data_IF_086137664643
#
_entry.id   IF_086137664643
#
_cell.length_a   1.000
_cell.length_b   1.000
_cell.length_c   1.000
_cell.angle_alpha   90.00
_cell.angle_beta   90.00
_cell.angle_gamma   90.00
#
_symmetry.space_group_name_H-M   'P 1'
#
loop_
_entity.id
_entity.type
_entity.pdbx_description
1 polymer ?
#
# COMPACT_ATOMS: atom_id res chain seq x y z
N UNK A 1 4.80 5.30 1.26
CA UNK A 1 4.32 4.99 0.06
C UNK A 1 3.14 5.59 -0.60
N UNK A 2 3.12 6.20 -1.68
CA UNK A 2 2.35 6.76 -2.40
C UNK A 2 2.21 5.55 -4.04
N UNK A 3 0.77 5.51 -4.19
CA UNK A 3 0.60 5.33 -5.35
C UNK A 3 -0.41 5.30 -6.19
N UNK A 4 -0.40 5.50 -7.24
CA UNK A 4 -1.88 6.21 -7.95
C UNK A 4 -1.71 5.17 -8.70
N UNK A 5 -3.57 5.27 -9.40
CA UNK A 5 -4.08 4.01 -9.70
C UNK A 5 -4.23 4.86 -11.49
N UNK A 6 -4.37 3.91 -12.37
CA UNK A 6 -4.58 3.94 -13.70
C UNK A 6 -4.34 5.54 -14.20
N UNK A 7 -2.49 5.99 -13.37
CA UNK A 7 -2.25 7.16 -14.10
C UNK A 7 -1.05 6.53 -15.23
N UNK A 8 -1.03 7.67 -16.36
CA UNK A 8 0.06 6.82 -17.50
C UNK A 8 0.54 7.90 -17.63
N UNK A 9 2.10 7.82 -17.92
CA UNK A 9 3.40 8.64 -18.02
C UNK A 9 2.99 10.07 -17.98
N UNK A 10 2.42 10.25 -19.33
CA UNK A 10 2.21 12.02 -19.69
C UNK A 10 0.97 12.23 -19.24
N UNK A 11 0.39 11.88 -17.74
CA UNK A 11 -0.50 12.64 -17.47
C UNK A 11 0.18 13.71 -16.13
N UNK A 12 1.40 13.61 -16.07
CA UNK A 12 2.33 14.76 -15.27
C UNK A 12 2.43 16.06 -16.05
N UNK A 13 2.09 17.16 -15.45
CA UNK A 13 2.74 18.36 -16.25
C UNK A 13 3.95 18.70 -16.58
N UNK A 14 4.74 17.82 -15.59
CA UNK A 14 6.23 18.05 -15.43
C UNK A 14 6.73 16.65 -16.29
N UNK A 15 5.72 16.07 -16.80
CA UNK A 15 6.09 14.93 -17.85
C UNK A 15 5.79 15.20 -19.60
N UNK A 16 5.34 17.07 -19.45
CA UNK A 16 4.76 17.09 -20.91
C UNK A 16 3.43 17.50 -21.21
N UNK A 17 2.44 16.95 -20.11
CA UNK A 17 1.08 17.37 -20.52
C UNK A 17 0.36 18.88 -20.19
N UNK A 18 0.23 19.68 -21.78
CA UNK A 18 -0.30 21.03 -21.42
C UNK A 18 -1.50 21.10 -20.89
N UNK A 19 -2.09 20.12 -20.03
CA UNK A 19 -3.87 20.68 -19.48
C UNK A 19 -3.70 20.23 -17.89
N UNK A 20 -3.18 19.50 -17.70
CA UNK A 20 -2.89 19.20 -16.33
C UNK A 20 -1.91 19.86 -15.19
N UNK A 21 -2.34 20.44 -14.27
CA UNK A 21 -1.95 21.16 -13.33
C UNK A 21 -1.38 20.42 -12.35
N UNK A 22 0.00 20.09 -12.22
CA UNK A 22 0.58 19.06 -10.83
C UNK A 22 1.37 19.86 -10.15
N UNK A 23 0.68 21.51 -9.40
CA UNK A 23 2.12 21.87 -9.18
C UNK A 23 3.11 21.40 -7.82
N UNK A 24 2.54 20.54 -7.05
CA UNK A 24 3.06 19.12 -5.90
C UNK A 24 3.99 18.04 -6.66
N UNK A 25 3.37 17.34 -7.20
CA UNK A 25 4.25 16.39 -8.69
C UNK A 25 5.12 17.34 -9.23
N UNK A 26 5.66 18.67 -9.75
CA UNK A 26 6.35 19.18 -10.25
C UNK A 26 7.37 19.54 -9.45
N UNK A 27 7.07 20.01 -8.00
CA UNK A 27 7.99 20.36 -7.00
C UNK A 27 8.97 18.74 -6.66
N UNK A 28 8.27 17.64 -6.45
CA UNK A 28 8.18 16.69 -6.17
C UNK A 28 9.64 15.98 -7.12
N UNK A 29 9.40 16.13 -8.63
CA UNK A 29 10.14 15.91 -9.52
C UNK A 29 11.21 16.44 -9.73
N UNK A 30 11.25 18.01 -9.24
CA UNK A 30 12.83 18.41 -9.02
C UNK A 30 13.36 18.35 -7.81
N UNK A 31 13.21 17.61 -6.64
CA UNK A 31 13.70 17.73 -5.50
C UNK A 31 14.07 15.94 -5.47
N UNK A 32 13.42 15.04 -6.34
CA UNK A 32 13.58 13.92 -6.30
C UNK A 32 14.39 13.04 -7.07
N UNK A 33 14.71 11.63 -6.83
CA UNK A 33 15.44 10.97 -7.66
C UNK A 33 14.00 10.30 -8.46
N UNK A 34 14.33 9.93 -9.87
CA UNK A 34 13.44 9.75 -10.73
C UNK A 34 13.93 8.57 -12.00
N UNK A 35 13.23 7.38 -12.13
CA UNK A 35 13.53 6.65 -13.07
C UNK A 35 12.73 7.54 -14.03
N UNK A 36 13.37 6.88 -15.40
CA UNK A 36 12.84 7.06 -16.60
C UNK A 36 12.53 5.97 -17.61
N UNK A 37 12.57 4.97 -16.73
CA UNK A 37 12.42 3.47 -17.27
C UNK A 37 11.91 2.45 -15.93
N UNK A 38 11.04 2.81 -15.81
CA UNK A 38 10.08 1.92 -14.85
C UNK A 38 8.53 1.83 -14.90
N UNK A 39 8.51 -0.13 -14.69
CA UNK A 39 7.29 -0.77 -15.72
C UNK A 39 6.30 -1.54 -14.44
N UNK A 40 5.08 -1.24 -14.91
CA UNK A 40 4.07 -2.10 -14.08
C UNK A 40 3.37 -3.18 -14.65
N UNK A 41 2.82 -4.36 -14.03
CA UNK A 41 1.69 -4.90 -14.85
C UNK A 41 0.75 -4.15 -15.52
N UNK A 42 0.23 -4.85 -16.50
CA UNK A 42 -0.99 -3.91 -17.33
C UNK A 42 -1.96 -4.14 -16.50
N UNK A 43 -2.17 -4.34 -15.24
CA UNK A 43 -3.44 -3.75 -14.54
C UNK A 43 -2.99 -4.08 -13.53
N UNK A 44 -4.05 -3.16 -12.70
CA UNK A 44 -3.69 -2.97 -11.13
C UNK A 44 -3.37 -4.11 -9.98
N UNK A 45 -4.66 -4.93 -10.32
CA UNK A 45 -4.49 -6.14 -9.16
C UNK A 45 -2.77 -6.71 -9.32
N UNK A 46 -2.50 -7.14 -10.07
CA UNK A 46 -1.30 -7.90 -10.99
C UNK A 46 -0.11 -6.99 -10.41
N UNK A 47 -0.32 -5.54 -10.55
CA UNK A 47 0.69 -4.49 -9.84
C UNK A 47 0.67 -4.38 -8.49
N UNK A 48 -0.27 -4.16 -7.72
CA UNK A 48 -0.72 -4.67 -6.82
C UNK A 48 0.38 -5.31 -5.65
N UNK A 49 -0.02 -6.74 -6.27
CA UNK A 49 0.33 -7.72 -5.67
C UNK A 49 2.07 -7.99 -5.91
N UNK A 50 2.60 -7.83 -7.17
CA UNK A 50 3.95 -7.90 -7.15
C UNK A 50 4.75 -6.75 -6.82
N UNK A 51 4.46 -5.29 -6.23
CA UNK A 51 4.74 -4.62 -5.13
C UNK A 51 5.00 -5.25 -3.48
N UNK A 52 3.60 -5.57 -3.27
CA UNK A 52 3.54 -6.00 -1.90
C UNK A 52 4.52 -7.30 -2.02
N UNK A 53 4.57 -8.00 -2.61
CA UNK A 53 5.23 -9.56 -2.68
C UNK A 53 6.89 -9.31 -2.98
N UNK A 54 7.12 -8.84 -3.76
CA UNK A 54 8.39 -8.46 -4.93
C UNK A 54 8.81 -9.59 -5.74
N UNK A 55 7.52 -10.10 -5.61
CA UNK A 55 7.63 -11.55 -6.81
C UNK A 55 6.75 -11.43 -8.18
N UNK A 56 6.93 -11.85 -9.19
CA UNK A 56 6.09 -11.74 -10.68
C UNK A 56 4.72 -12.03 -10.28
N UNK A 57 4.03 -11.43 -10.49
CA UNK A 57 2.42 -11.45 -10.34
C UNK A 57 1.88 -12.63 -10.35
N UNK A 58 1.92 -13.45 -11.31
CA UNK A 58 1.60 -14.87 -11.83
C UNK A 58 2.18 -16.07 -10.50
N UNK A 59 3.43 -15.48 -9.55
CA UNK A 59 3.61 -16.40 -9.03
C UNK A 59 2.88 -16.09 -7.36
N UNK A 60 1.98 -14.88 -6.90
CA UNK A 60 1.38 -14.86 -5.90
C UNK A 60 -0.26 -15.21 -6.47
N UNK A 61 -0.45 -16.16 -7.23
CA UNK A 61 -1.95 -16.25 -7.59
C UNK A 61 -2.40 -15.27 -8.32
N UNK A 62 -1.89 -13.82 -8.35
CA UNK A 62 -2.84 -12.95 -9.36
C UNK A 62 -2.28 -12.90 -10.26
N UNK A 63 -2.87 -12.58 -11.69
CA UNK A 63 -3.16 -12.30 -13.04
C UNK A 63 -4.12 -11.65 -13.22
N UNK A 64 -5.13 -11.31 -12.81
CA UNK A 64 -6.09 -10.18 -13.87
C UNK A 64 -7.08 -9.86 -12.27
N UNK A 65 -7.06 -8.51 -12.88
CA UNK A 65 -8.43 -7.95 -12.38
C UNK A 65 -9.61 -8.67 -12.34
N UNK A 66 -9.90 -9.30 -13.29
CA UNK A 66 -11.14 -9.79 -13.29
C UNK A 66 -11.46 -11.54 -12.68
N UNK A 67 -12.76 -11.69 -12.66
CA UNK A 67 -13.26 -13.36 -12.23
C UNK A 67 -12.76 -13.59 -11.17
N UNK A 68 -12.26 -12.96 -10.22
CA UNK A 68 -11.81 -13.00 -8.48
C UNK A 68 -10.41 -13.28 -9.14
N UNK A 69 -9.66 -13.49 -10.24
CA UNK A 69 -8.30 -13.78 -10.43
C UNK A 69 -7.43 -12.27 -9.93
N UNK A 70 -8.12 -12.06 -9.16
CA UNK A 70 -7.46 -10.61 -8.08
C UNK A 70 -6.81 -11.30 -6.54
N UNK A 71 -7.54 -12.31 -6.32
CA UNK A 71 -6.95 -12.64 -5.00
C UNK A 71 -5.62 -13.17 -4.63
N UNK A 72 -4.59 -12.28 -4.16
CA UNK A 72 -3.25 -13.10 -3.38
C UNK A 72 -3.57 -13.99 -2.52
N UNK A 73 -2.65 -15.15 -2.91
CA UNK A 73 -2.36 -16.29 -2.17
C UNK A 73 -1.85 -15.60 -0.85
N UNK A 74 -2.86 -16.58 0.14
CA UNK A 74 -2.82 -16.05 1.87
C UNK A 74 -1.41 -16.23 2.26
N UNK A 75 -0.85 -17.83 1.85
CA UNK A 75 0.24 -17.92 2.16
C UNK A 75 1.94 -16.87 2.09
N UNK A 76 1.29 -15.58 1.04
CA UNK A 76 2.49 -14.72 0.68
C UNK A 76 2.70 -13.70 1.65
N UNK A 77 4.37 -13.48 1.34
CA UNK A 77 4.73 -12.90 2.69
C UNK A 77 5.07 -11.35 2.00
N UNK A 78 4.32 -10.34 2.45
CA UNK A 78 4.70 -9.34 2.04
C UNK A 78 5.13 -8.27 2.31
N UNK A 79 5.65 -7.08 1.90
CA UNK A 79 6.89 -6.11 2.92
C UNK A 79 5.92 -5.42 3.92
N UNK A 80 4.63 -5.34 3.90
CA UNK A 80 3.85 -5.04 5.26
C UNK A 80 4.40 -5.82 6.60
N UNK A 81 4.47 -7.28 6.20
CA UNK A 81 4.71 -8.11 7.34
C UNK A 81 5.99 -8.24 7.82
N UNK A 82 6.77 -7.91 6.64
CA UNK A 82 8.49 -7.81 6.76
C UNK A 82 8.49 -6.28 7.87
N UNK A 83 7.83 -5.12 7.55
CA UNK A 83 7.76 -4.12 7.96
C UNK A 83 7.54 -3.92 9.42
N UNK A 84 6.36 -4.51 9.54
CA UNK A 84 5.69 -4.73 10.92
C UNK A 84 6.55 -5.61 11.70
N UNK A 85 7.42 -6.45 11.50
CA UNK A 85 7.87 -7.78 12.22
C UNK A 85 9.18 -6.98 12.64
N UNK A 86 9.58 -5.89 12.13
CA UNK A 86 10.35 -5.20 11.89
C UNK A 86 10.21 -4.10 13.17
N UNK A 87 9.05 -3.87 13.63
CA UNK A 87 8.51 -2.91 14.57
C UNK A 87 8.05 -1.23 13.80
N UNK A 88 7.78 -1.26 12.34
CA UNK A 88 7.00 -0.38 12.05
C UNK A 88 5.90 -0.08 12.08
N UNK A 89 5.27 1.19 12.00
CA UNK A 89 3.63 1.23 12.12
C UNK A 89 3.62 1.11 10.36
N UNK A 90 2.40 0.47 10.38
CA UNK A 90 1.85 -0.03 9.48
C UNK A 90 0.63 0.47 8.92
N UNK A 91 0.27 1.26 7.95
CA UNK A 91 -1.16 1.57 7.67
C UNK A 91 -1.27 1.71 6.03
N UNK A 92 -2.82 1.37 5.90
CA UNK A 92 -3.34 1.55 4.38
C UNK A 92 -4.54 2.74 4.42
N UNK A 93 -4.45 3.46 3.40
CA UNK A 93 -5.34 4.56 2.79
C UNK A 93 -5.76 4.02 1.47
N UNK A 94 -6.57 3.83 1.29
CA UNK A 94 -7.50 3.64 -0.85
C UNK A 94 -7.30 2.38 -0.93
N UNK A 95 -7.38 2.03 -2.07
CA UNK A 95 -7.60 0.91 -2.84
C UNK A 95 -6.57 -0.46 -2.49
N UNK A 96 -7.06 -1.40 -2.17
CA UNK A 96 -5.87 -2.69 -1.55
C UNK A 96 -6.28 -3.64 -2.76
N UNK A 97 -7.14 -4.00 -3.41
CA UNK A 97 -7.62 -4.81 -4.61
C UNK A 97 -6.91 -6.64 -4.74
N UNK A 98 -6.81 -6.70 -3.25
CA UNK A 98 -6.11 -8.52 -3.44
C UNK A 98 -6.96 -9.24 -2.67
N UNK A 99 -7.80 -8.65 -2.98
CA UNK A 99 -8.91 -9.98 -1.61
C UNK A 99 -10.03 -8.85 -0.65
N UNK A 100 -11.28 -9.46 -0.75
CA UNK A 100 -11.74 -8.25 0.38
C UNK A 100 -12.32 -9.14 1.45
N UNK A 101 -12.72 -10.56 1.60
CA UNK A 101 -13.15 -11.67 2.30
C UNK A 101 -11.56 -11.59 3.61
N UNK A 102 -11.82 -12.95 4.28
CA UNK A 102 -11.11 -13.51 5.38
C UNK A 102 -10.40 -14.28 4.45
N UNK A 103 -9.38 -14.68 4.39
CA UNK A 103 -8.24 -14.02 4.96
C UNK A 103 -7.58 -12.96 4.28
N UNK A 104 -7.95 -12.30 3.39
CA UNK A 104 -7.47 -11.57 2.40
C UNK A 104 -7.49 -10.32 2.25
N UNK A 105 -8.37 -9.73 3.72
CA UNK A 105 -8.10 -8.19 3.83
C UNK A 105 -7.04 -7.50 4.21
N UNK A 106 -6.59 -6.32 4.37
CA UNK A 106 -5.74 -5.57 4.18
C UNK A 106 -4.59 -6.21 5.69
N UNK A 107 -5.82 -6.37 6.75
CA UNK A 107 -5.44 -6.54 8.27
C UNK A 107 -5.05 -7.74 8.71
N UNK A 108 -5.59 -8.63 7.49
CA UNK A 108 -5.14 -10.15 7.43
C UNK A 108 -4.06 -10.18 7.05
N UNK A 109 -3.31 -9.21 6.61
CA UNK A 109 -2.18 -9.56 5.36
C UNK A 109 -1.19 -8.14 5.93
N UNK A 110 -1.00 -7.64 7.50
CA UNK A 110 -0.03 -7.48 8.01
C UNK A 110 -0.39 -5.66 8.60
N UNK A 111 -1.55 -5.09 7.49
CA UNK A 111 -1.71 -3.96 8.03
C UNK A 111 -2.35 -3.68 9.71
N UNK A 112 -1.87 -2.84 10.41
CA UNK A 112 -2.22 -2.63 11.50
C UNK A 112 -3.45 -1.37 11.46
N UNK A 113 -3.66 -0.80 10.11
CA UNK A 113 -4.27 0.46 10.31
C UNK A 113 -4.97 0.11 8.90
N UNK A 114 -6.25 0.42 8.88
CA UNK A 114 -6.90 0.28 7.07
C UNK A 114 -8.12 1.05 7.18
N UNK A 115 -7.60 1.57 6.33
CA UNK A 115 -9.04 3.00 5.93
C UNK A 115 -8.91 2.40 4.68
N UNK A 116 -9.37 1.31 3.85
CA UNK A 116 -9.25 0.61 2.30
C UNK A 116 -10.72 0.28 1.83
N UNK A 117 -10.94 0.64 0.58
CA UNK A 117 -11.98 0.28 -0.25
C UNK A 117 -12.12 -0.92 -0.78
N UNK A 118 -12.21 -2.21 -1.18
CA UNK A 118 -12.29 -2.96 -1.96
C UNK A 118 -13.64 -2.79 -3.19
N UNK A 119 -14.39 -4.10 -3.68
CA UNK A 119 -15.62 -3.92 -3.65
C UNK A 119 -16.46 -4.15 -2.48
N UNK A 120 -16.05 -4.32 -1.26
CA UNK A 120 -16.62 -4.57 -0.01
C UNK A 120 -15.68 -3.53 1.14
N UNK A 121 -16.09 -2.09 1.29
CA UNK A 121 -15.40 -1.13 2.28
C UNK A 121 -15.24 -1.63 3.72
N UNK A 122 -14.07 -1.97 3.67
CA UNK A 122 -13.40 -2.48 4.82
C UNK A 122 -12.13 -1.38 5.64
N UNK A 123 -12.99 -1.03 7.46
CA UNK A 123 -12.57 -0.18 7.90
C UNK A 123 -11.97 -0.26 8.88
N UNK A 124 -11.06 -0.64 9.74
CA UNK A 124 -10.16 -0.75 10.75
C UNK A 124 -9.04 -0.10 11.31
N UNK A 125 -9.51 1.01 12.46
CA UNK A 125 -8.02 1.30 13.28
C UNK A 125 -8.05 0.83 14.35
N UNK A 126 -6.98 0.60 14.66
CA UNK A 126 -6.32 0.40 16.18
C UNK A 126 -5.53 1.05 17.13
N UNK A 127 -5.95 2.16 17.41
CA UNK A 127 -4.93 3.19 17.95
C UNK A 127 -4.57 2.44 19.18
N UNK A 128 -3.75 1.49 19.64
CA UNK A 128 -2.81 1.40 20.88
C UNK A 128 -2.20 2.38 21.15
N UNK A 129 -2.98 3.21 22.05
CA UNK A 129 -2.24 4.66 22.57
C UNK A 129 -1.35 3.59 23.57
N UNK A 130 -0.17 3.86 23.08
CA UNK A 130 0.85 3.46 24.27
C UNK A 130 0.82 4.70 25.35
N UNK A 131 0.34 4.27 26.29
CA UNK A 131 0.30 4.77 27.37
C UNK A 131 1.33 4.47 28.13
N UNK A 132 2.65 5.04 28.05
CA UNK A 132 3.64 5.00 28.92
C UNK A 132 3.03 5.44 30.34
N UNK A 133 2.97 4.33 31.11
CA UNK A 133 2.43 4.63 32.73
C UNK A 133 4.39 4.96 33.03
N UNK A 134 4.54 6.34 33.06
CA UNK A 134 5.55 6.51 34.26
C UNK A 134 5.70 6.29 35.32
N UNK A 135 6.10 5.44 35.48
CA UNK A 135 5.95 4.47 37.26
C UNK A 135 7.04 5.60 37.76
N UNK A 136 6.98 6.80 38.12
CA UNK A 136 7.00 7.76 39.06
C UNK A 136 7.50 7.27 40.43
N UNK A 137 9.03 7.49 40.29
CA UNK A 137 10.00 7.25 41.87
C UNK A 137 8.63 8.03 42.76
N UNK A 138 8.63 7.71 44.29
CA UNK A 138 8.22 8.05 45.10
C UNK A 138 8.48 7.72 46.31
N UNK A 139 9.80 8.13 46.96
CA UNK A 139 10.60 7.99 48.36
C UNK A 139 9.50 8.15 49.13
N UNK A 140 8.89 7.75 50.18
CA UNK A 140 9.16 8.29 51.73
C UNK A 140 8.53 7.41 52.78
N UNK A 141 9.92 7.28 53.60
CA UNK A 141 9.32 7.22 54.73
C UNK A 141 9.45 5.20 55.33
#
# INVERSE_FOLDING_TARGET
>A
MSLTDDQGYDDLNCHGNPRLETPEFDRLHNEAVRLTDFHANPMCAPTGAALMTGRYSTRTGVWSTLRGRYIMNSDEVTMVNIFADSGYATGIFGKWHLGDNWPYRPFDRGFQESLSFGRALSARSRITGTTTTSTGVRAQR
#
